data_IF_929558910578
#
_entry.id   IF_929558910578
#
_cell.length_a   1.000
_cell.length_b   1.000
_cell.length_c   1.000
_cell.angle_alpha   90.00
_cell.angle_beta   90.00
_cell.angle_gamma   90.00
#
_symmetry.space_group_name_H-M   'P 1'
#
loop_
_entity.id
_entity.type
_entity.pdbx_description
1 polymer ?
#
# COMPACT_ATOMS: atom_id res chain seq x y z
N UNK A 1 10.01 -27.59 16.96
CA UNK A 1 9.10 -26.30 17.43
C UNK A 1 9.75 -25.22 17.10
N UNK A 2 9.07 -24.57 16.14
CA UNK A 2 9.68 -23.55 15.31
C UNK A 2 8.34 -22.66 16.00
N UNK A 3 9.01 -21.48 16.10
CA UNK A 3 8.50 -20.49 16.84
C UNK A 3 7.52 -20.15 15.23
N UNK A 4 6.02 -19.92 15.43
CA UNK A 4 4.87 -20.00 14.46
C UNK A 4 5.46 -18.72 13.88
N UNK A 5 5.99 -18.32 13.01
CA UNK A 5 6.26 -16.76 12.35
C UNK A 5 5.18 -16.09 12.69
N UNK A 6 3.87 -16.37 12.31
CA UNK A 6 2.69 -15.67 12.66
C UNK A 6 2.49 -15.27 13.97
N UNK A 7 3.14 -15.53 14.67
CA UNK A 7 2.97 -16.06 16.46
C UNK A 7 3.68 -14.24 16.98
N UNK A 8 5.04 -14.27 16.56
CA UNK A 8 5.88 -12.88 16.23
C UNK A 8 5.08 -11.67 15.97
N UNK A 9 4.14 -12.14 15.14
CA UNK A 9 3.41 -10.89 14.20
C UNK A 9 2.04 -10.37 14.98
N UNK A 10 1.62 -11.11 15.64
CA UNK A 10 0.31 -11.25 16.44
C UNK A 10 0.01 -9.79 17.22
N UNK A 11 0.80 -9.29 17.67
CA UNK A 11 1.04 -7.89 18.93
C UNK A 11 0.94 -6.62 17.39
N UNK A 12 1.47 -6.89 16.47
CA UNK A 12 1.90 -5.63 15.41
C UNK A 12 0.36 -5.95 14.69
N UNK A 13 -0.43 -6.98 14.35
CA UNK A 13 -1.52 -7.35 13.70
C UNK A 13 -2.72 -6.62 14.43
N UNK A 14 -2.59 -6.54 15.65
CA UNK A 14 -3.33 -5.48 16.77
C UNK A 14 -3.28 -4.15 16.38
N UNK A 15 -2.34 -3.10 15.64
CA UNK A 15 -2.18 -1.73 15.71
C UNK A 15 -2.62 -1.86 13.86
N UNK A 16 -2.20 -2.36 13.52
CA UNK A 16 -3.23 -2.37 12.11
C UNK A 16 -4.06 -2.22 12.14
N UNK A 17 -4.95 -1.31 11.63
CA UNK A 17 -5.92 -0.96 10.90
C UNK A 17 -7.28 -2.07 9.95
N UNK A 18 -7.96 -2.86 10.45
CA UNK A 18 -8.68 -4.17 9.64
C UNK A 18 -10.30 -3.41 9.52
N UNK A 19 -10.71 -3.27 8.09
CA UNK A 19 -11.88 -3.67 7.91
C UNK A 19 -12.47 -4.54 8.43
N UNK A 20 -13.53 -4.26 9.30
CA UNK A 20 -14.49 -5.56 9.88
C UNK A 20 -15.05 -6.13 8.78
N UNK A 21 -15.24 -7.25 8.34
CA UNK A 21 -16.10 -8.73 7.77
C UNK A 21 -17.37 -7.87 7.86
N UNK A 22 -18.05 -7.90 6.73
CA UNK A 22 -19.47 -7.01 7.06
C UNK A 22 -20.62 -8.43 7.89
N UNK A 23 -21.42 -8.31 8.62
CA UNK A 23 -22.25 -8.85 9.67
C UNK A 23 -23.47 -9.29 9.00
N UNK A 24 -23.85 -9.02 7.85
CA UNK A 24 -24.78 -9.18 7.05
C UNK A 24 -24.65 -9.84 5.81
N UNK A 25 -25.56 -10.31 4.69
CA UNK A 25 -25.30 -10.69 3.57
C UNK A 25 -25.65 -8.96 2.69
N UNK A 26 -24.78 -8.34 1.73
CA UNK A 26 -25.10 -7.12 1.61
C UNK A 26 -26.06 -7.50 -0.26
N UNK A 27 -26.62 -6.51 -0.53
CA UNK A 27 -27.32 -6.86 -1.63
C UNK A 27 -26.43 -6.48 -3.15
N UNK A 28 -27.05 -6.57 -4.20
CA UNK A 28 -25.68 -6.67 -5.14
C UNK A 28 -26.03 -5.39 -5.20
N UNK A 29 -27.13 -4.69 -4.81
CA UNK A 29 -26.81 -3.02 -5.29
C UNK A 29 -26.26 -1.96 -4.36
N UNK A 30 -25.98 -2.40 -3.45
CA UNK A 30 -25.50 -2.02 -1.99
C UNK A 30 -23.94 -2.46 -2.43
N UNK A 31 -23.44 -3.67 -3.03
CA UNK A 31 -22.02 -3.94 -3.56
C UNK A 31 -22.18 -2.83 -4.88
N UNK A 32 -22.20 -2.64 -5.64
CA UNK A 32 -22.40 -1.75 -6.62
C UNK A 32 -22.13 -0.15 -6.04
N UNK A 33 -22.80 0.39 -5.56
CA UNK A 33 -22.44 1.57 -4.53
C UNK A 33 -21.60 1.74 -4.11
N UNK A 34 -21.03 0.45 -3.13
CA UNK A 34 -20.12 0.39 -2.30
C UNK A 34 -18.25 0.44 -3.52
N UNK A 35 -18.74 0.43 -4.09
CA UNK A 35 -17.90 0.10 -5.59
C UNK A 35 -17.71 1.40 -6.41
N UNK A 36 -19.07 1.66 -6.46
CA UNK A 36 -19.31 3.25 -7.33
C UNK A 36 -18.30 4.11 -6.70
N UNK A 37 -18.34 4.01 -5.19
CA UNK A 37 -18.13 5.36 -4.31
C UNK A 37 -16.54 4.82 -4.05
N UNK A 38 -16.08 4.02 -3.72
CA UNK A 38 -14.34 3.73 -3.84
C UNK A 38 -13.70 3.79 -4.76
N UNK A 39 -14.21 3.81 -5.96
CA UNK A 39 -13.64 4.03 -7.26
C UNK A 39 -13.60 5.80 -7.59
N UNK A 40 -14.69 6.40 -7.03
CA UNK A 40 -14.74 7.96 -7.23
C UNK A 40 -13.48 8.24 -6.47
N UNK A 41 -13.56 7.98 -5.25
CA UNK A 41 -12.25 8.23 -4.20
C UNK A 41 -10.85 8.33 -4.72
N UNK A 42 -10.91 6.87 -5.15
CA UNK A 42 -9.51 6.50 -6.04
C UNK A 42 -9.38 7.71 -7.26
N UNK A 43 -10.45 7.84 -7.95
CA UNK A 43 -9.81 8.66 -8.93
C UNK A 43 -9.99 10.15 -8.60
N UNK A 44 -10.27 10.74 -7.49
CA UNK A 44 -10.00 11.97 -6.70
C UNK A 44 -8.70 12.03 -6.23
N UNK A 45 -8.50 10.68 -5.54
CA UNK A 45 -7.12 10.83 -5.01
C UNK A 45 -5.99 10.80 -6.08
N UNK A 46 -6.65 9.95 -7.66
CA UNK A 46 -5.51 10.15 -8.64
C UNK A 46 -5.13 11.84 -9.07
N UNK A 47 -5.72 12.37 -8.94
CA UNK A 47 -5.49 14.34 -9.26
C UNK A 47 -4.99 15.04 -8.08
N UNK A 48 -4.89 14.86 -6.90
CA UNK A 48 -4.57 15.61 -6.27
C UNK A 48 -2.90 15.95 -6.34
N UNK A 49 -2.36 16.59 -6.84
CA UNK A 49 -0.90 16.35 -7.00
C UNK A 49 -0.09 16.60 -5.65
N UNK A 50 1.24 16.47 -5.30
CA UNK A 50 1.92 15.43 -4.31
C UNK A 50 2.81 16.71 -3.79
N UNK A 51 2.27 17.38 -2.42
CA UNK A 51 3.01 18.84 -1.93
C UNK A 51 4.39 18.41 -2.17
N UNK A 52 5.25 19.59 -3.07
CA UNK A 52 6.65 19.98 -2.86
C UNK A 52 7.16 19.75 -3.54
N UNK A 53 6.60 19.13 -5.21
CA UNK A 53 7.00 18.06 -6.53
C UNK A 53 7.69 20.07 -7.54
N UNK A 54 8.97 19.99 -6.76
CA UNK A 54 10.34 20.86 -7.76
C UNK A 54 10.20 20.54 -10.00
N UNK A 55 10.27 19.19 -9.83
CA UNK A 55 10.68 18.91 -11.12
C UNK A 55 9.70 18.00 -11.83
N UNK A 56 8.89 17.97 -12.29
CA UNK A 56 7.72 17.24 -13.65
C UNK A 56 8.47 17.01 -14.95
N UNK A 57 9.45 17.24 -14.78
CA UNK A 57 10.21 17.16 -16.69
C UNK A 57 11.37 16.01 -16.96
N UNK A 58 11.54 15.57 -15.78
CA UNK A 58 12.37 14.04 -15.84
C UNK A 58 11.71 13.04 -17.13
N UNK A 59 11.33 12.23 -17.80
CA UNK A 59 11.53 11.13 -18.74
C UNK A 59 10.86 9.98 -17.86
N UNK A 60 9.59 9.33 -17.76
CA UNK A 60 8.99 8.70 -16.93
C UNK A 60 9.54 7.40 -17.47
N UNK A 61 10.73 6.57 -16.75
CA UNK A 61 11.49 5.22 -17.45
C UNK A 61 10.66 3.95 -17.45
N UNK A 62 9.25 4.45 -15.95
CA UNK A 62 8.24 3.59 -15.60
C UNK A 62 6.81 4.02 -16.46
N UNK A 63 6.68 4.03 -17.42
CA UNK A 63 5.35 4.49 -18.31
C UNK A 63 4.26 3.68 -18.23
N UNK A 64 5.17 2.08 -18.91
CA UNK A 64 4.38 0.76 -19.14
C UNK A 64 3.79 0.61 -17.81
N UNK A 65 4.62 0.21 -16.82
CA UNK A 65 4.70 -0.25 -15.31
C UNK A 65 4.01 0.81 -14.37
N UNK A 66 3.32 2.25 -14.78
CA UNK A 66 2.63 2.84 -14.15
C UNK A 66 0.73 2.74 -14.45
N UNK A 67 0.87 2.20 -15.68
CA UNK A 67 -0.59 1.81 -15.94
C UNK A 67 -0.84 0.63 -15.59
N UNK A 68 -0.51 -0.30 -15.31
CA UNK A 68 -0.77 -1.92 -14.50
C UNK A 68 -0.53 -1.11 -12.63
N UNK A 69 0.29 -0.40 -11.99
CA UNK A 69 0.25 -0.10 -10.58
C UNK A 69 -1.06 1.06 -10.47
N UNK A 70 -1.85 1.07 -11.61
CA UNK A 70 -2.54 2.52 -11.25
C UNK A 70 -1.69 3.66 -10.47
N UNK A 71 -1.13 4.04 -11.20
CA UNK A 71 -0.10 5.40 -10.40
C UNK A 71 0.12 6.48 -11.35
N UNK A 72 -0.20 7.80 -10.78
CA UNK A 72 0.04 8.92 -11.35
C UNK A 72 1.25 9.42 -11.18
N UNK A 73 2.23 9.94 -11.84
CA UNK A 73 3.67 10.64 -11.40
C UNK A 73 3.37 12.02 -10.77
N UNK A 74 3.77 12.44 -9.61
CA UNK A 74 3.24 13.67 -8.89
C UNK A 74 1.76 13.79 -8.31
N UNK A 75 1.29 12.36 -7.99
CA UNK A 75 0.49 12.43 -7.22
C UNK A 75 0.72 11.82 -6.21
N UNK A 76 -0.43 11.71 -5.11
CA UNK A 76 -0.69 10.82 -3.97
C UNK A 76 -0.23 8.81 -4.28
N UNK A 77 -1.00 9.11 -5.72
CA UNK A 77 -0.94 8.05 -5.89
C UNK A 77 0.30 7.38 -6.88
N UNK A 78 1.66 7.87 -6.65
CA UNK A 78 2.87 8.04 -7.24
C UNK A 78 3.26 6.37 -7.12
N UNK A 79 3.39 6.17 -5.67
CA UNK A 79 3.70 4.30 -5.64
C UNK A 79 2.41 3.83 -5.71
N UNK A 80 1.29 4.04 -5.65
CA UNK A 80 0.00 3.32 -6.62
C UNK A 80 -0.09 1.88 -5.55
N UNK A 81 -0.59 1.17 -6.10
CA UNK A 81 -0.92 -0.37 -5.46
C UNK A 81 0.05 -0.93 -5.33
N UNK A 82 1.53 -0.81 -5.57
CA UNK A 82 2.60 -1.53 -5.86
C UNK A 82 2.97 -2.34 -4.41
N UNK A 83 3.38 -1.48 -3.83
CA UNK A 83 3.62 -2.10 -2.34
C UNK A 83 2.45 -3.25 -1.76
N UNK A 84 1.52 -3.05 -2.44
CA UNK A 84 0.44 -4.39 -1.51
C UNK A 84 0.37 -5.44 -2.61
N UNK A 85 0.42 -5.34 -3.80
CA UNK A 85 0.76 -5.88 -5.00
C UNK A 85 2.27 -7.20 -4.43
N UNK A 86 3.56 -5.77 -4.31
CA UNK A 86 4.68 -6.77 -4.03
C UNK A 86 4.36 -7.62 -2.71
N UNK A 87 4.46 -6.85 -1.73
CA UNK A 87 3.64 -8.14 -0.57
C UNK A 87 3.24 -9.17 -0.87
N UNK A 88 2.02 -9.03 -1.53
CA UNK A 88 1.30 -10.00 -1.87
C UNK A 88 1.91 -11.07 -2.43
N UNK A 89 2.45 -10.86 -3.19
CA UNK A 89 3.51 -11.65 -3.91
C UNK A 89 4.58 -12.75 -3.57
N UNK A 90 5.24 -11.54 -2.43
CA UNK A 90 6.71 -12.22 -2.02
C UNK A 90 5.68 -13.24 -0.35
N UNK A 91 4.63 -12.78 -0.12
CA UNK A 91 4.05 -13.77 1.18
C UNK A 91 3.48 -14.78 0.38
N UNK A 92 3.24 -14.67 -0.54
CA UNK A 92 2.33 -15.74 -1.63
C UNK A 92 3.43 -17.11 -2.27
N UNK A 93 4.71 -16.45 -2.53
CA UNK A 93 5.64 -16.80 -2.76
C UNK A 93 6.23 -18.11 -1.35
N UNK A 94 6.12 -17.18 -0.79
CA UNK A 94 6.51 -17.45 0.56
C UNK A 94 6.20 -18.89 1.21
N UNK A 95 4.24 -19.20 1.11
CA UNK A 95 3.74 -19.82 1.59
C UNK A 95 4.02 -20.99 0.42
N UNK A 96 3.98 -20.64 -1.24
CA UNK A 96 4.25 -21.37 -1.68
C UNK A 96 5.48 -22.47 -2.07
N UNK A 97 6.53 -21.92 -1.59
CA UNK A 97 7.92 -22.26 -1.44
C UNK A 97 7.64 -23.45 -0.37
N UNK A 98 7.00 -23.28 0.73
CA UNK A 98 6.49 -24.01 1.96
C UNK A 98 7.66 -23.31 2.99
N UNK A 99 8.13 -22.26 2.43
CA UNK A 99 9.08 -22.17 3.82
C UNK A 99 8.53 -21.41 4.78
N UNK A 100 7.11 -21.11 5.21
CA UNK A 100 5.72 -20.04 6.11
C UNK A 100 5.03 -21.61 5.75
N UNK A 101 4.77 -22.31 6.67
CA UNK A 101 2.79 -23.02 6.82
C UNK A 101 2.17 -22.21 7.17
N UNK A 102 1.17 -22.11 6.42
CA UNK A 102 -0.17 -21.38 6.36
C UNK A 102 -1.03 -22.25 6.61
N UNK A 103 -1.42 -22.19 7.65
CA UNK A 103 -2.81 -23.35 7.79
C UNK A 103 -4.17 -23.09 7.10
N UNK A 104 -4.97 -23.62 6.81
CA UNK A 104 -6.08 -23.49 6.12
C UNK A 104 -7.36 -22.46 7.66
N UNK A 105 -7.03 -22.67 8.65
CA UNK A 105 -7.17 -22.28 9.85
C UNK A 105 -8.04 -20.95 9.27
N UNK A 106 -9.18 -20.19 9.94
CA UNK A 106 -9.74 -18.79 9.84
C UNK A 106 -8.29 -17.63 10.41
N UNK A 107 -8.22 -18.08 11.70
CA UNK A 107 -7.32 -17.50 12.39
C UNK A 107 -5.51 -17.16 11.51
N UNK A 108 -5.84 -18.57 10.80
CA UNK A 108 -3.84 -18.20 10.21
C UNK A 108 -4.04 -17.57 8.95
N UNK A 109 -5.38 -17.67 8.01
CA UNK A 109 -5.93 -16.74 7.53
C UNK A 109 -5.78 -15.41 7.58
N UNK A 110 -6.33 -14.94 9.01
CA UNK A 110 -6.25 -13.54 9.20
C UNK A 110 -4.92 -13.10 9.33
N UNK A 111 -4.14 -13.71 10.36
CA UNK A 111 -2.54 -13.43 10.36
C UNK A 111 -2.09 -13.30 8.78
N UNK A 112 -1.82 -14.07 8.26
CA UNK A 112 -1.29 -14.16 6.97
C UNK A 112 -1.86 -12.60 6.54
N UNK A 113 -3.04 -12.06 6.42
CA UNK A 113 -3.24 -11.11 5.47
C UNK A 113 -2.81 -9.77 6.53
N UNK A 114 -2.90 -9.93 7.93
CA UNK A 114 -2.25 -9.02 8.69
C UNK A 114 -0.78 -8.99 8.24
N UNK A 115 -0.28 -9.79 8.01
CA UNK A 115 1.29 -9.84 7.71
C UNK A 115 1.66 -9.01 6.20
N UNK A 116 0.92 -9.46 5.11
CA UNK A 116 0.91 -8.53 4.05
C UNK A 116 0.68 -7.34 4.04
N UNK A 117 -0.70 -6.80 5.16
CA UNK A 117 -0.45 -5.51 5.17
C UNK A 117 1.21 -4.50 5.67
N UNK A 118 1.59 -5.42 6.73
CA UNK A 118 2.27 -5.08 7.53
C UNK A 118 3.75 -4.97 6.60
N UNK A 119 4.12 -5.88 5.99
CA UNK A 119 5.09 -6.12 4.42
C UNK A 119 4.60 -4.85 3.59
N UNK A 120 3.66 -4.73 3.62
CA UNK A 120 3.60 -3.66 2.29
C UNK A 120 3.18 -2.19 2.90
N UNK A 121 2.92 -1.89 4.12
CA UNK A 121 3.49 -0.58 5.27
C UNK A 121 5.38 -0.62 4.74
N UNK A 122 5.77 -1.26 5.81
CA UNK A 122 7.37 -1.84 5.81
C UNK A 122 7.96 -1.47 4.01
N UNK A 123 7.42 -2.04 3.13
CA UNK A 123 8.22 -1.53 1.36
C UNK A 123 7.81 -0.41 1.07
N UNK A 124 6.64 0.25 1.32
CA UNK A 124 6.05 1.75 1.21
C UNK A 124 7.10 2.63 2.04
N UNK A 125 7.68 2.22 3.01
CA UNK A 125 8.56 3.53 4.09
C UNK A 125 9.58 3.30 3.57
N UNK A 126 9.91 2.21 3.29
CA UNK A 126 11.13 1.67 2.70
C UNK A 126 11.29 2.69 0.82
N UNK A 127 10.55 2.20 -0.24
CA UNK A 127 10.38 2.76 -1.34
C UNK A 127 10.12 4.30 -1.16
N UNK A 128 9.60 4.83 -0.74
CA UNK A 128 9.06 6.89 -0.03
C UNK A 128 10.94 6.84 0.04
N UNK A 129 11.64 6.62 1.36
CA UNK A 129 13.21 7.23 1.76
C UNK A 129 13.70 6.38 0.16
N UNK A 130 13.61 5.72 -0.17
CA UNK A 130 14.67 5.62 -1.58
C UNK A 130 14.19 6.61 -2.62
N UNK A 131 13.12 6.62 -2.86
CA UNK A 131 12.54 8.17 -3.67
C UNK A 131 12.41 9.44 -3.69
N UNK A 132 12.95 9.81 -2.56
CA UNK A 132 13.26 10.86 -2.09
C UNK A 132 14.79 11.34 -1.95
N UNK A 133 15.78 10.01 -1.44
CA UNK A 133 16.93 9.89 -1.68
C UNK A 133 17.71 9.74 -3.21
N UNK A 134 17.11 9.18 -3.84
CA UNK A 134 17.47 8.96 -5.21
C UNK A 134 17.18 10.68 -6.32
N UNK A 135 16.39 11.38 -5.28
CA UNK A 135 16.18 12.75 -5.89
C UNK A 135 15.31 13.15 -6.82
N UNK A 136 14.43 11.57 -6.92
CA UNK A 136 12.70 11.87 -8.07
C UNK A 136 11.79 12.76 -7.83
N UNK A 137 12.03 13.71 -6.97
CA UNK A 137 11.64 14.83 -6.60
C UNK A 137 11.59 16.01 -6.75
N UNK A 138 12.69 16.21 -6.78
CA UNK A 138 14.32 17.05 -6.33
C UNK A 138 15.35 16.52 -5.92
N UNK A 139 16.27 17.75 -5.53
CA UNK A 139 17.25 17.34 -4.81
C UNK A 139 17.14 17.32 -2.92
N UNK A 140 17.19 16.70 -2.16
CA UNK A 140 17.27 16.71 -0.88
C UNK A 140 17.46 17.88 -0.05
N UNK A 141 18.87 18.52 -0.42
CA UNK A 141 19.02 19.80 0.03
C UNK A 141 18.58 20.85 -0.06
N UNK A 142 18.02 20.67 -1.57
CA UNK A 142 17.33 22.01 -1.85
C UNK A 142 15.95 22.10 -1.57
N UNK A 143 15.10 21.01 -1.42
CA UNK A 143 13.88 20.63 -0.88
C UNK A 143 13.42 20.68 0.84
N UNK A 144 15.11 20.45 1.38
CA UNK A 144 14.59 21.06 2.84
C UNK A 144 14.35 19.68 3.62
N UNK A 145 14.29 19.37 4.85
CA UNK A 145 14.09 18.07 5.62
C UNK A 145 12.56 17.69 5.58
N UNK A 146 11.92 19.30 5.66
CA UNK A 146 10.62 19.04 6.26
C UNK A 146 10.08 18.61 5.10
N UNK A 147 9.99 18.78 3.64
CA UNK A 147 8.69 18.68 2.43
C UNK A 147 9.41 17.11 2.33
N UNK A 148 10.56 16.84 2.32
CA UNK A 148 10.79 15.31 2.39
C UNK A 148 10.11 13.87 3.62
N UNK A 149 9.85 14.95 4.65
CA UNK A 149 9.35 14.22 5.73
C UNK A 149 8.04 14.17 5.28
N UNK A 150 7.57 15.52 5.12
CA UNK A 150 5.66 15.18 4.31
C UNK A 150 5.36 14.33 3.15
N UNK A 151 6.27 14.20 2.43
CA UNK A 151 6.55 13.04 1.22
C UNK A 151 6.29 11.54 1.72
N UNK A 152 7.16 11.06 2.80
CA UNK A 152 6.89 10.17 3.22
C UNK A 152 5.53 10.09 4.23
N UNK A 153 5.08 11.04 4.93
CA UNK A 153 4.08 10.63 5.95
C UNK A 153 2.64 10.69 4.52
N UNK A 154 2.40 11.66 3.88
CA UNK A 154 1.99 11.31 2.44
C UNK A 154 1.71 9.93 1.84
N UNK A 155 2.70 10.24 1.15
CA UNK A 155 3.26 8.24 0.77
C UNK A 155 2.10 6.94 1.97
N UNK A 156 2.50 7.07 2.82
CA UNK A 156 1.66 6.62 3.97
C UNK A 156 0.33 6.30 4.22
N UNK A 157 0.15 7.53 4.26
CA UNK A 157 -1.64 8.23 4.27
C UNK A 157 -2.25 7.59 2.93
N UNK A 158 -1.94 7.95 2.19
CA UNK A 158 -2.51 7.02 0.69
C UNK A 158 -2.22 5.82 0.46
N UNK A 159 -1.40 4.73 0.98
CA UNK A 159 -1.42 3.54 0.92
C UNK A 159 -2.01 3.12 2.19
N UNK A 160 -2.57 3.73 2.96
CA UNK A 160 -3.45 3.53 3.78
C UNK A 160 -5.34 3.70 3.32
N UNK A 161 -5.16 4.80 2.94
CA UNK A 161 -6.68 4.84 2.06
C UNK A 161 -6.61 3.89 1.12
N UNK A 162 -5.67 3.40 0.29
CA UNK A 162 -5.61 2.47 -0.62
C UNK A 162 -6.36 1.19 -0.58
N UNK A 163 -4.85 0.86 0.68
CA UNK A 163 -5.90 -0.45 1.62
C UNK A 163 -7.06 -0.63 2.14
N UNK A 164 -7.54 0.70 2.81
CA UNK A 164 -9.10 0.44 2.66
C UNK A 164 -9.82 0.36 1.72
N UNK A 165 -9.28 1.03 0.25
CA UNK A 165 -10.37 1.21 -0.38
C UNK A 165 -10.44 -0.33 -1.15
N UNK A 166 -9.27 -1.35 -1.40
CA UNK A 166 -9.19 -2.63 -1.87
C UNK A 166 -10.08 -3.67 -0.42
N UNK A 167 -10.18 -3.27 0.71
CA UNK A 167 -11.10 -4.54 1.40
C UNK A 167 -12.03 -3.74 1.51
N UNK A 168 -13.00 -3.16 0.70
CA UNK A 168 -14.25 -2.13 0.82
C UNK A 168 -14.73 -2.96 -0.18
#
# INVERSE_FOLDING_TARGET
>A
MGIKFLEVIKPFCAVLPEIQKPERKIQFREKVLWTAITLFIFLVCCQIPLFGIMSSDSADPFYWMRVILASNRGTLMELGISPIVTSGLIMQLLAGAKIIEVGDTPKDRALFNGAQKLFGMIITIGQAIVYVMTGMYGDPADMGAGICLLIIIQALLTLKICGYAVEL
#
